data_IF_004212826759
#
_entry.id   IF_004212826759
#
_cell.length_a   1.000
_cell.length_b   1.000
_cell.length_c   1.000
_cell.angle_alpha   90.00
_cell.angle_beta   90.00
_cell.angle_gamma   90.00
#
_symmetry.space_group_name_H-M   'P 1'
#
loop_
_entity.id
_entity.type
_entity.pdbx_description
1 polymer ?
#
# COMPACT_ATOMS: atom_id res chain seq x y z
N UNK A 1 -6.24 -0.75 16.82
CA UNK A 1 -4.61 -1.25 16.78
C UNK A 1 -3.90 -2.38 16.01
N UNK A 2 -3.48 -2.39 15.06
CA UNK A 2 -3.19 -3.60 14.25
C UNK A 2 -1.55 -3.07 14.53
N UNK A 3 -1.28 -4.82 15.02
CA UNK A 3 -0.31 -5.02 15.52
C UNK A 3 0.63 -6.39 14.60
N UNK A 4 1.88 -5.85 13.92
CA UNK A 4 2.01 -6.87 12.72
C UNK A 4 3.41 -7.55 13.31
N UNK A 5 3.52 -9.15 13.85
CA UNK A 5 5.46 -9.64 13.74
C UNK A 5 5.43 -9.86 12.70
N UNK A 6 6.70 -9.07 12.39
CA UNK A 6 7.58 -9.48 11.19
C UNK A 6 8.53 -10.27 11.79
N UNK A 7 9.10 -11.42 11.40
CA UNK A 7 10.31 -12.33 11.13
C UNK A 7 11.55 -11.97 10.22
N UNK A 8 12.27 -11.35 11.06
CA UNK A 8 13.80 -11.01 10.37
C UNK A 8 14.61 -11.73 10.29
N UNK A 9 14.73 -13.03 9.61
CA UNK A 9 15.29 -14.12 9.67
C UNK A 9 15.16 -15.44 9.27
N UNK A 10 15.45 -16.62 9.19
CA UNK A 10 15.49 -17.72 8.68
C UNK A 10 14.10 -18.27 8.75
N UNK A 11 13.48 -18.63 7.44
CA UNK A 11 11.80 -18.74 7.84
C UNK A 11 12.22 -20.43 8.95
N UNK A 12 12.82 -20.63 8.91
CA UNK A 12 13.00 -22.23 9.45
C UNK A 12 12.96 -22.08 10.80
N UNK A 13 13.33 -20.42 11.95
CA UNK A 13 13.55 -20.78 13.20
C UNK A 13 11.67 -20.36 14.05
N UNK A 14 10.90 -20.00 13.00
CA UNK A 14 9.42 -19.36 13.96
C UNK A 14 8.57 -20.75 13.34
N UNK A 15 9.08 -21.53 15.23
CA UNK A 15 7.93 -22.51 15.29
C UNK A 15 6.65 -22.73 15.76
N UNK A 16 5.47 -22.37 14.85
CA UNK A 16 3.84 -22.02 16.01
C UNK A 16 3.61 -23.39 16.35
N UNK A 17 3.51 -23.86 17.76
CA UNK A 17 3.02 -25.19 18.26
C UNK A 17 1.59 -25.33 18.62
N UNK A 18 0.92 -25.57 17.22
CA UNK A 18 -0.38 -25.41 17.68
C UNK A 18 -1.37 -26.28 18.50
N UNK A 19 -0.61 -27.51 18.89
CA UNK A 19 -0.75 -28.05 20.05
C UNK A 19 -0.89 -28.25 21.09
N UNK A 20 -0.85 -26.88 21.48
CA UNK A 20 -0.77 -26.08 22.85
C UNK A 20 -2.30 -25.19 22.90
N UNK A 21 -2.48 -25.02 23.85
CA UNK A 21 -3.61 -23.96 24.20
C UNK A 21 -3.08 -23.18 25.19
N UNK A 22 -2.58 -21.95 25.40
CA UNK A 22 -2.69 -20.95 24.00
C UNK A 22 -1.19 -21.28 23.30
N UNK A 23 -1.27 -21.27 21.77
CA UNK A 23 -0.25 -21.53 21.00
C UNK A 23 0.78 -20.37 20.99
N UNK A 24 1.83 -21.30 22.09
CA UNK A 24 3.39 -20.81 22.49
C UNK A 24 3.93 -20.54 20.92
N UNK A 25 4.93 -19.41 20.73
CA UNK A 25 5.62 -19.32 19.61
C UNK A 25 6.94 -19.67 20.53
N UNK A 26 7.62 -20.78 19.56
CA UNK A 26 8.66 -20.86 20.56
C UNK A 26 10.42 -20.49 19.26
N UNK A 27 10.93 -19.74 19.91
CA UNK A 27 12.01 -19.30 18.38
C UNK A 27 13.03 -20.74 19.05
N UNK A 28 13.54 -21.32 18.09
CA UNK A 28 14.80 -22.41 18.18
C UNK A 28 16.00 -21.69 16.87
N UNK A 29 16.88 -21.28 17.25
CA UNK A 29 18.18 -20.73 16.25
C UNK A 29 18.84 -19.45 17.03
N UNK A 30 19.96 -19.44 17.04
CA UNK A 30 21.10 -18.93 17.63
C UNK A 30 21.21 -17.08 17.16
N UNK A 31 20.41 -16.70 16.21
CA UNK A 31 19.95 -15.71 15.87
C UNK A 31 18.86 -14.96 16.37
N UNK A 32 18.74 -14.55 17.54
CA UNK A 32 17.87 -14.27 18.47
C UNK A 32 16.94 -12.80 18.66
N UNK A 33 16.65 -12.53 17.49
CA UNK A 33 16.48 -11.00 17.39
C UNK A 33 14.84 -10.85 16.67
N UNK A 34 13.60 -10.48 17.69
CA UNK A 34 12.62 -10.05 17.65
C UNK A 34 12.67 -8.83 17.42
N UNK A 35 11.62 -8.41 15.78
CA UNK A 35 11.47 -6.81 15.72
C UNK A 35 9.76 -7.02 15.53
N UNK A 36 9.53 -6.59 16.74
CA UNK A 36 7.52 -5.83 17.49
C UNK A 36 7.30 -4.74 16.48
N UNK A 37 6.34 -4.35 15.09
CA UNK A 37 6.25 -3.52 14.31
C UNK A 37 4.43 -2.90 15.06
N UNK A 38 4.20 -1.93 15.23
CA UNK A 38 3.20 -1.36 16.05
C UNK A 38 2.80 -0.02 15.21
N UNK A 39 1.74 -0.09 14.72
CA UNK A 39 0.88 1.05 14.22
C UNK A 39 -0.33 1.35 14.46
N UNK A 40 -0.68 2.34 14.59
CA UNK A 40 -1.90 2.90 15.01
C UNK A 40 -2.22 4.28 14.85
N UNK A 41 -3.78 4.46 14.40
CA UNK A 41 -3.81 5.55 13.64
C UNK A 41 -4.95 6.27 14.37
N UNK A 42 -4.98 7.13 15.36
CA UNK A 42 -5.97 7.78 16.21
C UNK A 42 -6.89 9.30 14.64
N UNK A 43 -8.00 9.36 15.08
CA UNK A 43 -8.80 10.38 14.63
C UNK A 43 -8.50 11.27 15.48
N UNK A 44 -8.40 12.39 14.91
CA UNK A 44 -8.44 13.89 16.13
C UNK A 44 -10.04 14.27 15.38
N UNK A 45 -9.78 14.31 13.99
CA UNK A 45 -11.55 14.74 13.57
C UNK A 45 -12.31 14.52 12.64
N UNK A 46 -13.49 14.49 11.50
CA UNK A 46 -13.77 13.76 10.84
C UNK A 46 -12.15 13.78 9.66
N UNK A 47 -11.79 14.95 8.88
CA UNK A 47 -10.66 15.18 8.43
C UNK A 47 -9.09 14.92 8.57
N UNK A 48 -9.11 14.91 9.50
CA UNK A 48 -7.71 14.65 10.26
C UNK A 48 -7.20 13.48 10.77
N UNK A 49 -5.93 12.64 10.41
CA UNK A 49 -5.70 11.21 11.07
C UNK A 49 -4.21 11.78 11.41
N UNK A 50 -3.88 11.23 12.60
CA UNK A 50 -2.33 11.04 13.26
C UNK A 50 -2.15 9.35 13.23
N UNK A 51 -1.20 9.27 12.67
CA UNK A 51 -0.57 8.03 12.71
C UNK A 51 0.94 7.57 12.88
N UNK A 52 0.82 6.79 14.25
CA UNK A 52 2.40 6.41 14.98
C UNK A 52 2.66 5.30 14.53
N UNK A 53 3.30 5.37 13.99
CA UNK A 53 4.72 3.85 13.76
C UNK A 53 5.92 3.61 14.66
N UNK A 54 5.59 2.54 15.15
CA UNK A 54 7.27 2.37 16.31
C UNK A 54 7.71 0.84 15.82
N UNK A 55 9.06 0.39 15.61
CA UNK A 55 9.54 -0.51 15.82
C UNK A 55 10.58 -0.59 16.54
N UNK A 56 10.24 -1.75 17.56
CA UNK A 56 11.33 -2.33 19.11
C UNK A 56 12.19 -3.47 18.37
N UNK A 57 12.92 -3.50 18.64
CA UNK A 57 13.89 -4.98 18.32
C UNK A 57 14.38 -5.49 19.79
N UNK A 58 13.51 -6.31 20.11
CA UNK A 58 13.63 -7.50 21.41
C UNK A 58 15.41 -7.79 21.56
N UNK A 59 16.12 -7.56 20.75
CA UNK A 59 17.53 -8.18 21.55
C UNK A 59 18.54 -7.44 22.17
N UNK A 60 18.09 -5.90 21.66
CA UNK A 60 18.50 -4.83 22.60
C UNK A 60 17.73 -4.22 23.49
N UNK A 61 15.96 -4.32 23.16
CA UNK A 61 15.37 -3.71 24.11
C UNK A 61 15.11 -1.92 23.73
N UNK A 62 15.48 -1.76 22.84
CA UNK A 62 15.38 -0.07 22.28
C UNK A 62 14.62 -0.24 21.02
N UNK A 63 13.99 0.93 20.17
CA UNK A 63 13.33 1.49 19.61
C UNK A 63 13.75 1.52 18.07
N UNK A 64 13.94 0.95 17.35
CA UNK A 64 14.60 1.11 16.21
C UNK A 64 14.10 2.00 15.01
N UNK A 65 12.74 2.48 15.20
CA UNK A 65 12.26 2.88 14.32
C UNK A 65 11.19 3.57 15.04
N UNK A 66 10.94 5.04 14.63
CA UNK A 66 9.58 5.56 15.61
C UNK A 66 8.73 6.64 14.07
N UNK A 67 7.96 6.98 13.64
CA UNK A 67 7.11 7.78 13.00
C UNK A 67 5.69 8.13 13.51
N UNK A 68 5.89 9.56 13.21
CA UNK A 68 4.55 10.51 13.82
C UNK A 68 3.95 11.21 12.25
N UNK A 69 2.94 10.68 11.36
CA UNK A 69 2.21 11.00 10.39
C UNK A 69 0.97 11.74 10.26
N UNK A 70 0.81 13.01 10.60
CA UNK A 70 -0.72 13.92 10.36
C UNK A 70 -0.92 13.92 9.11
N UNK A 71 -1.87 13.49 8.86
CA UNK A 71 -2.81 13.22 7.44
C UNK A 71 -3.94 13.99 7.41
N UNK A 72 -4.33 15.50 6.71
CA UNK A 72 -5.01 16.26 6.59
C UNK A 72 -5.83 15.38 5.20
N UNK A 73 -7.20 15.37 4.86
CA UNK A 73 -8.16 15.20 3.80
C UNK A 73 -9.35 15.73 3.75
N UNK A 74 -8.97 16.97 3.12
CA UNK A 74 -10.38 18.05 2.40
C UNK A 74 -11.18 17.06 1.87
N UNK A 75 -12.60 16.92 2.44
CA UNK A 75 -13.42 16.05 1.59
C UNK A 75 -13.58 16.71 -0.02
N UNK A 76 -13.87 17.86 0.01
CA UNK A 76 -14.31 18.88 -1.08
C UNK A 76 -13.23 19.29 -2.28
N UNK A 77 -11.71 18.82 -1.57
CA UNK A 77 -11.42 19.00 -2.93
C UNK A 77 -10.63 17.58 -3.50
N UNK A 78 -11.33 16.87 -2.70
CA UNK A 78 -10.81 15.43 -3.11
C UNK A 78 -8.85 15.19 -2.96
N UNK A 79 -8.78 15.53 -2.08
CA UNK A 79 -7.57 15.62 -1.29
C UNK A 79 -7.17 14.93 -0.36
N UNK A 80 -5.54 14.80 -0.06
CA UNK A 80 -4.77 14.69 0.96
C UNK A 80 -3.73 15.38 1.24
N UNK A 81 -3.06 15.96 2.24
CA UNK A 81 -1.79 16.97 2.54
C UNK A 81 -1.43 15.77 3.86
N UNK A 82 -0.43 15.92 4.26
CA UNK A 82 0.28 14.85 5.83
C UNK A 82 1.83 15.39 5.69
N UNK A 83 2.24 15.64 7.04
CA UNK A 83 3.16 16.21 7.25
C UNK A 83 3.64 15.61 8.80
N UNK A 84 4.78 15.07 8.59
CA UNK A 84 5.74 13.64 9.61
C UNK A 84 7.24 14.11 10.05
N UNK A 85 7.13 13.16 10.99
CA UNK A 85 8.82 13.57 11.58
C UNK A 85 8.81 11.50 11.28
N UNK A 86 9.78 10.90 11.02
CA UNK A 86 10.09 9.77 10.86
C UNK A 86 11.91 10.10 11.59
N UNK A 87 12.00 8.40 12.82
CA UNK A 87 13.51 9.25 13.15
C UNK A 87 13.85 7.66 13.39
N UNK A 88 15.54 6.95 12.95
CA UNK A 88 15.68 5.92 12.34
C UNK A 88 16.55 5.73 13.44
N UNK A 89 17.00 5.63 14.10
CA UNK A 89 18.22 4.40 15.41
C UNK A 89 19.29 4.98 14.74
N UNK A 90 19.71 5.17 13.39
CA UNK A 90 21.23 5.06 12.63
C UNK A 90 20.95 6.88 12.42
N UNK A 91 20.79 7.64 13.63
CA UNK A 91 20.59 8.94 13.90
C UNK A 91 19.58 10.21 12.14
N UNK A 92 18.93 8.90 11.72
CA UNK A 92 18.28 10.00 10.47
C UNK A 92 17.16 10.53 10.69
N UNK A 93 16.90 11.52 11.52
CA UNK A 93 15.79 11.90 11.70
C UNK A 93 15.14 13.01 10.47
N UNK A 94 13.99 12.20 9.42
CA UNK A 94 13.74 12.84 8.54
C UNK A 94 11.96 13.43 8.67
N UNK A 95 12.37 14.78 7.97
CA UNK A 95 10.66 15.22 7.87
C UNK A 95 9.88 15.10 6.55
N UNK A 96 8.73 14.55 6.65
CA UNK A 96 8.42 14.46 5.78
C UNK A 96 7.32 14.86 5.01
N UNK A 97 7.21 15.73 3.53
CA UNK A 97 5.82 16.05 3.76
C UNK A 97 4.86 15.69 2.54
N UNK A 98 3.69 15.26 2.28
CA UNK A 98 3.33 14.37 0.92
C UNK A 98 1.71 15.30 0.63
N UNK A 99 1.63 15.39 -0.70
CA UNK A 99 0.10 15.76 -0.97
C UNK A 99 0.02 15.00 -2.26
N UNK A 100 -1.64 14.75 -2.35
CA UNK A 100 -2.15 14.59 -3.27
C UNK A 100 -3.73 14.82 -3.77
N UNK A 101 -3.62 15.09 -4.82
CA UNK A 101 -4.79 15.44 -5.64
C UNK A 101 -5.29 14.74 -6.43
N UNK A 102 -6.77 14.26 -6.31
CA UNK A 102 -7.41 13.75 -7.26
C UNK A 102 -8.63 14.65 -8.03
N UNK A 103 -8.40 14.21 -9.36
CA UNK A 103 -9.34 14.97 -10.41
C UNK A 103 -10.07 13.91 -11.14
N UNK A 104 -11.49 13.92 -11.01
CA UNK A 104 -12.40 12.90 -11.76
C UNK A 104 -12.08 13.67 -12.96
N UNK A 105 -11.92 12.76 -14.32
CA UNK A 105 -12.17 12.55 -15.74
C UNK A 105 -13.66 12.50 -16.20
N UNK A 106 -14.39 11.73 -15.75
CA UNK A 106 -15.88 11.65 -16.38
C UNK A 106 -17.18 11.68 -14.96
N UNK A 107 -18.05 11.94 -14.96
CA UNK A 107 -18.74 12.31 -14.09
C UNK A 107 -19.06 11.25 -12.82
N UNK A 108 -18.99 9.95 -13.88
CA UNK A 108 -18.74 8.30 -13.25
C UNK A 108 -17.99 7.75 -12.10
N UNK A 109 -16.65 9.09 -11.77
CA UNK A 109 -15.40 8.80 -11.54
C UNK A 109 -15.24 7.63 -11.22
N UNK A 110 -15.00 7.09 -12.56
CA UNK A 110 -14.61 5.77 -13.19
C UNK A 110 -13.04 6.06 -13.26
N UNK A 111 -12.94 7.04 -14.31
CA UNK A 111 -11.96 7.45 -14.56
C UNK A 111 -10.67 8.87 -14.08
N UNK A 112 -9.89 8.79 -12.94
CA UNK A 112 -9.30 10.36 -12.25
C UNK A 112 -8.05 9.90 -12.53
N UNK A 113 -7.47 11.02 -12.88
CA UNK A 113 -6.21 11.69 -12.91
C UNK A 113 -5.29 12.23 -11.59
N UNK A 114 -4.33 11.30 -10.93
CA UNK A 114 -4.10 11.81 -9.54
C UNK A 114 -2.66 11.85 -9.84
N UNK A 115 -2.20 13.62 -8.99
CA UNK A 115 -1.13 14.05 -9.04
C UNK A 115 -0.60 13.53 -7.72
N UNK A 116 0.19 13.52 -7.21
CA UNK A 116 1.28 13.24 -5.90
C UNK A 116 2.48 13.80 -5.91
N UNK A 117 2.67 14.34 -5.12
CA UNK A 117 3.68 14.80 -4.60
C UNK A 117 4.33 14.58 -2.70
N UNK A 118 5.42 14.38 -2.73
CA UNK A 118 6.20 14.33 -1.89
C UNK A 118 7.57 14.75 -1.50
N UNK A 119 7.78 15.24 -0.40
CA UNK A 119 9.21 15.81 -0.52
C UNK A 119 9.88 15.10 1.19
N UNK A 120 10.81 14.23 1.30
CA UNK A 120 11.54 14.02 2.46
C UNK A 120 13.00 14.97 2.41
N UNK A 121 12.75 15.77 4.04
CA UNK A 121 14.03 16.41 4.33
C UNK A 121 15.06 15.85 5.30
N UNK A 122 15.77 15.79 5.28
CA UNK A 122 17.03 15.74 6.32
C UNK A 122 16.77 16.40 7.49
N UNK A 123 17.58 15.94 8.55
CA UNK A 123 17.95 16.68 10.07
C UNK A 123 18.10 17.87 9.86
N UNK A 124 19.27 17.93 8.62
CA UNK A 124 20.25 19.12 8.63
C UNK A 124 19.88 20.14 7.67
N UNK A 125 18.42 19.83 7.18
CA UNK A 125 17.81 20.76 5.80
C UNK A 125 18.88 20.86 4.63
N UNK A 126 19.69 20.05 4.76
CA UNK A 126 21.04 19.81 3.70
C UNK A 126 20.68 19.71 2.32
N UNK A 127 19.49 18.19 2.19
CA UNK A 127 19.26 17.51 1.25
C UNK A 127 18.00 17.57 1.18
N UNK A 128 16.72 18.42 0.57
CA UNK A 128 15.59 18.05 0.39
C UNK A 128 15.67 16.59 -1.12
N UNK A 129 14.75 16.17 -0.73
CA UNK A 129 14.41 14.80 -1.84
C UNK A 129 13.36 14.73 -2.13
N UNK A 130 12.62 15.94 -3.35
CA UNK A 130 11.82 15.76 -3.69
C UNK A 130 10.92 14.49 -4.78
N UNK A 131 9.61 14.29 -4.71
CA UNK A 131 9.70 13.16 -5.58
C UNK A 131 7.91 13.21 -5.92
N UNK A 132 7.55 13.09 -7.13
CA UNK A 132 6.60 13.82 -8.15
C UNK A 132 5.84 12.43 -8.37
N UNK A 133 4.94 12.31 -8.65
CA UNK A 133 4.44 11.33 -10.25
C UNK A 133 2.74 11.55 -10.11
N UNK A 134 2.62 11.32 -11.48
CA UNK A 134 0.96 12.02 -12.02
C UNK A 134 0.35 9.99 -12.77
N UNK A 135 -0.77 9.99 -12.28
CA UNK A 135 -1.18 8.63 -12.23
C UNK A 135 -2.47 8.97 -12.75
N UNK A 136 -3.02 8.11 -14.24
CA UNK A 136 -4.38 7.79 -14.68
C UNK A 136 -4.72 6.58 -13.84
N UNK A 137 -5.87 6.72 -13.17
CA UNK A 137 -6.48 5.41 -12.81
C UNK A 137 -7.69 5.59 -12.90
N UNK A 138 -7.56 4.08 -13.61
CA UNK A 138 -9.44 4.07 -14.20
C UNK A 138 -10.16 2.59 -13.44
N UNK A 139 -11.05 2.72 -12.62
CA UNK A 139 -11.65 1.54 -12.08
C UNK A 139 -12.93 0.92 -12.73
N UNK A 140 -13.17 -0.12 -12.83
CA UNK A 140 -13.62 -0.99 -13.33
C UNK A 140 -14.23 -2.03 -12.81
N UNK A 141 -15.93 -1.44 -12.33
CA UNK A 141 -16.63 -2.19 -11.10
C UNK A 141 -17.29 -3.49 -11.75
N UNK A 142 -17.40 -4.70 -11.21
CA UNK A 142 -18.47 -5.81 -11.30
C UNK A 142 -17.87 -6.52 -12.84
N UNK A 143 -16.27 -6.31 -12.66
CA UNK A 143 -15.75 -6.81 -13.77
C UNK A 143 -15.78 -8.72 -13.91
N UNK A 144 -15.61 -9.49 -13.00
CA UNK A 144 -16.44 -10.36 -12.54
C UNK A 144 -17.64 -10.26 -11.60
N UNK A 145 -18.53 -11.21 -11.05
CA UNK A 145 -19.66 -11.04 -9.78
C UNK A 145 -18.39 -10.99 -8.83
N UNK A 146 -18.49 -9.81 -7.78
CA UNK A 146 -17.84 -9.69 -6.57
C UNK A 146 -16.82 -9.49 -7.11
N UNK A 147 -15.93 -8.59 -8.30
CA UNK A 147 -14.74 -8.21 -8.22
C UNK A 147 -14.73 -7.00 -9.26
N UNK A 148 -14.08 -6.44 -8.44
CA UNK A 148 -13.60 -5.20 -8.92
C UNK A 148 -11.87 -4.95 -9.30
N UNK A 149 -11.78 -4.20 -10.69
CA UNK A 149 -10.25 -4.10 -11.33
C UNK A 149 -10.13 -2.69 -10.97
N UNK A 150 -8.91 -2.48 -10.46
CA UNK A 150 -8.81 -0.93 -10.76
C UNK A 150 -6.89 -1.22 -11.59
N UNK A 151 -6.94 0.00 -12.46
CA UNK A 151 -5.67 -0.13 -13.39
C UNK A 151 -5.08 1.27 -13.04
N UNK A 152 -3.69 1.07 -12.68
CA UNK A 152 -2.95 2.59 -12.61
C UNK A 152 -2.10 2.47 -13.60
N UNK A 153 -2.14 3.87 -14.39
CA UNK A 153 -0.63 4.04 -15.03
C UNK A 153 -0.41 5.35 -14.64
N UNK A 154 1.09 4.91 -14.34
CA UNK A 154 2.22 6.24 -13.11
C UNK A 154 3.31 6.26 -13.94
N UNK A 155 3.76 7.99 -13.80
CA UNK A 155 4.68 8.31 -13.89
C UNK A 155 5.29 9.06 -13.18
N UNK A 156 6.64 8.56 -12.68
CA UNK A 156 7.34 9.64 -12.09
C UNK A 156 7.85 11.06 -12.87
N UNK A 157 7.32 12.22 -12.32
CA UNK A 157 8.26 13.43 -12.89
C UNK A 157 9.60 13.86 -13.14
N UNK A 158 10.31 13.17 -11.28
CA UNK A 158 11.32 13.18 -11.33
C UNK A 158 12.44 12.86 -11.79
N UNK A 159 12.21 11.58 -11.77
CA UNK A 159 13.01 9.84 -12.09
C UNK A 159 13.07 10.05 -13.43
N UNK A 160 11.13 10.18 -14.18
CA UNK A 160 11.16 10.22 -15.53
C UNK A 160 11.40 8.49 -15.81
N UNK A 161 10.84 7.74 -15.19
CA UNK A 161 10.20 6.49 -15.40
C UNK A 161 8.86 6.09 -15.45
N UNK A 162 8.61 5.27 -16.12
CA UNK A 162 6.83 4.88 -16.35
C UNK A 162 6.42 3.93 -15.23
N UNK A 163 5.46 3.74 -14.53
CA UNK A 163 4.79 2.31 -14.52
C UNK A 163 3.52 1.48 -14.58
N UNK A 164 3.14 0.82 -14.82
CA UNK A 164 1.27 -0.02 -14.93
C UNK A 164 1.03 -1.27 -12.94
N UNK A 165 0.48 -0.13 -12.80
CA UNK A 165 0.08 -1.14 -11.75
C UNK A 165 -2.01 -1.58 -11.67
N UNK A 166 -1.80 -3.60 -12.13
CA UNK A 166 -3.15 -3.94 -11.63
C UNK A 166 -3.48 -4.31 -10.56
N UNK A 167 -4.27 -3.69 -10.06
CA UNK A 167 -5.10 -4.22 -8.78
C UNK A 167 -6.68 -4.79 -8.82
N UNK A 168 -6.94 -6.52 -8.31
CA UNK A 168 -8.11 -7.15 -8.56
C UNK A 168 -8.17 -7.21 -7.05
N UNK A 169 -9.26 -6.92 -6.95
CA UNK A 169 -10.12 -6.69 -5.61
C UNK A 169 -11.05 -8.14 -5.43
N UNK A 170 -10.80 -9.10 -4.92
CA UNK A 170 -12.39 -9.68 -5.13
C UNK A 170 -13.13 -10.03 -3.52
N UNK A 171 -14.26 -9.11 -3.30
CA UNK A 171 -14.57 -9.43 -2.11
C UNK A 171 -15.46 -10.83 -2.33
N UNK A 172 -15.42 -11.24 -1.14
CA UNK A 172 -16.26 -12.63 -0.52
C UNK A 172 -17.18 -12.10 0.21
N UNK A 173 -18.24 -12.71 0.23
CA UNK A 173 -19.64 -12.68 1.28
C UNK A 173 -19.73 -14.44 2.29
N UNK A 174 -18.77 -13.89 3.85
CA UNK A 174 -19.08 -14.79 4.24
C UNK A 174 -20.30 -15.23 4.89
N UNK A 175 -20.68 -16.86 5.45
CA UNK A 175 -21.81 -16.64 5.64
C UNK A 175 -22.75 -16.45 6.66
N UNK A 176 -22.05 -15.25 7.47
CA UNK A 176 -22.25 -14.16 8.89
C UNK A 176 -22.46 -12.83 8.42
N UNK A 177 -22.92 -12.65 6.92
CA UNK A 177 -22.60 -11.38 6.17
C UNK A 177 -21.76 -10.32 6.46
N UNK A 178 -20.50 -11.19 7.05
CA UNK A 178 -19.23 -9.73 6.77
C UNK A 178 -18.31 -10.17 5.51
N UNK A 179 -18.14 -9.00 4.72
CA UNK A 179 -17.52 -9.10 3.69
C UNK A 179 -16.03 -9.01 4.34
N UNK A 180 -15.31 -9.72 3.35
CA UNK A 180 -13.83 -10.49 3.69
C UNK A 180 -13.27 -10.29 2.19
N UNK A 181 -12.52 -8.80 2.15
CA UNK A 181 -11.97 -8.68 0.83
C UNK A 181 -10.77 -9.20 0.76
N UNK A 182 -9.57 -9.80 -0.65
CA UNK A 182 -8.66 -10.14 -1.00
C UNK A 182 -8.01 -9.45 -1.98
N UNK A 183 -7.09 -8.71 -1.59
CA UNK A 183 -6.26 -7.96 -2.89
C UNK A 183 -5.00 -8.06 -3.41
N UNK A 184 -5.35 -8.62 -5.13
CA UNK A 184 -4.46 -8.94 -5.55
C UNK A 184 -3.36 -7.85 -5.70
N UNK A 185 -2.22 -7.59 -6.44
CA UNK A 185 -1.81 -6.76 -7.06
C UNK A 185 -0.53 -6.73 -7.93
N UNK A 186 0.05 -6.60 -9.67
CA UNK A 186 1.12 -6.71 -9.87
C UNK A 186 1.17 -5.41 -10.66
N UNK A 187 2.78 -5.16 -10.58
CA UNK A 187 3.20 -3.77 -10.85
C UNK A 187 4.09 -4.13 -12.12
N UNK A 188 4.39 -3.34 -12.72
CA UNK A 188 5.03 -3.52 -14.56
C UNK A 188 6.09 -2.28 -14.53
N UNK A 189 7.67 -2.33 -14.88
CA UNK A 189 8.23 -1.27 -15.01
C UNK A 189 8.20 -0.93 -15.98
N UNK A 190 8.61 -2.03 -17.03
CA UNK A 190 8.69 -2.28 -18.54
C UNK A 190 8.42 -2.06 -19.75
N UNK A 191 7.94 -0.89 -20.39
CA UNK A 191 6.75 -0.66 -21.45
C UNK A 191 6.31 -1.67 -22.16
N UNK A 192 7.90 -2.52 -22.63
CA UNK A 192 7.70 -3.97 -23.92
C UNK A 192 6.63 -4.34 -23.29
N UNK A 193 7.10 -4.68 -21.61
CA UNK A 193 6.34 -6.11 -20.90
C UNK A 193 4.70 -5.34 -20.76
N UNK A 194 4.81 -4.19 -20.68
CA UNK A 194 3.02 -3.57 -20.91
C UNK A 194 2.37 -3.78 -21.71
N UNK A 195 2.77 -3.64 -23.46
CA UNK A 195 2.16 -4.65 -24.82
C UNK A 195 1.95 -5.81 -24.26
N UNK A 196 2.76 -6.73 -23.85
CA UNK A 196 2.20 -7.91 -23.19
C UNK A 196 1.49 -8.44 -22.42
N UNK A 197 1.22 -7.66 -21.37
CA UNK A 197 0.26 -7.36 -20.48
C UNK A 197 -0.80 -6.97 -20.67
N UNK A 198 -0.82 -5.89 -20.97
CA UNK A 198 -2.07 -5.20 -21.38
C UNK A 198 -2.57 -5.84 -22.46
N UNK A 199 -1.51 -6.24 -23.50
CA UNK A 199 -2.24 -6.97 -24.60
C UNK A 199 -2.79 -8.31 -24.08
N UNK A 200 -2.17 -9.01 -23.28
CA UNK A 200 -2.48 -10.57 -22.58
C UNK A 200 -3.76 -10.19 -21.61
N UNK A 201 -3.93 -8.86 -20.79
CA UNK A 201 -5.11 -8.71 -20.22
C UNK A 201 -6.07 -8.49 -21.15
N UNK A 202 -5.92 -7.77 -22.02
CA UNK A 202 -6.98 -7.18 -23.10
C UNK A 202 -7.58 -8.74 -23.94
N UNK A 203 -6.62 -9.31 -24.66
CA UNK A 203 -6.55 -10.25 -25.11
C UNK A 203 -7.38 -11.61 -24.04
N UNK A 204 -7.14 -11.97 -22.94
CA UNK A 204 -7.80 -12.49 -22.05
C UNK A 204 -9.00 -12.04 -21.77
N UNK A 205 -9.45 -10.43 -21.70
CA UNK A 205 -10.50 -9.80 -22.12
C UNK A 205 -11.31 -10.22 -23.86
N UNK A 206 -10.51 -9.98 -24.82
CA UNK A 206 -11.30 -10.84 -25.88
C UNK A 206 -11.54 -12.51 -26.16
N UNK A 207 -10.85 -13.00 -25.34
CA UNK A 207 -11.15 -14.52 -25.18
C UNK A 207 -11.99 -14.56 -24.88
N UNK A 208 -12.32 -14.20 -23.29
CA UNK A 208 -13.52 -14.02 -22.35
C UNK A 208 -14.88 -13.90 -22.95
N UNK A 209 -14.79 -12.20 -23.92
CA UNK A 209 -15.64 -12.45 -24.47
C UNK A 209 -16.38 -12.90 -25.87
N UNK A 210 -15.29 -13.73 -26.28
CA UNK A 210 -16.19 -15.09 -27.24
C UNK A 210 -15.92 -16.32 -26.73
N UNK A 211 -15.51 -16.67 -25.43
CA UNK A 211 -16.28 -17.44 -24.96
C UNK A 211 -17.67 -17.60 -24.65
N UNK A 212 -17.75 -16.39 -23.82
CA UNK A 212 -19.83 -16.27 -23.27
C UNK A 212 -20.03 -15.88 -24.31
N UNK A 213 -20.21 -15.61 -25.47
CA UNK A 213 -20.59 -15.40 -26.70
C UNK A 213 -20.87 -16.72 -27.51
N UNK A 214 -20.34 -17.85 -27.24
CA UNK A 214 -21.06 -19.19 -27.82
C UNK A 214 -21.57 -20.41 -27.29
N UNK A 215 -21.89 -19.46 -26.34
CA UNK A 215 -22.84 -20.71 -25.32
C UNK A 215 -24.76 -19.90 -25.15
N UNK A 216 -25.34 -19.38 -26.04
CA UNK A 216 -26.27 -18.47 -26.03
C UNK A 216 -26.65 -19.45 -27.52
#
# INVERSE_FOLDING_TARGET
METSLRYAGDSTALRINTNKRPPTVRYAGDSSSLKVHAKQKFRIDSNTRLQLNGELDTRIGVLTFFSALLRYFPPELSAKIGAGLQYDRRDKLHYTIHGKKSFPLTPDRFVSFVVKGRCDIDKEFKKPTPSGAAELVWNILDFQRDQDVRLKVGYEILDKWHWCTVFVRKEAYGKQGRKSGSMAHRTCTNLQIFWVVAGSVIFLFFINQIVTKTDA
#
